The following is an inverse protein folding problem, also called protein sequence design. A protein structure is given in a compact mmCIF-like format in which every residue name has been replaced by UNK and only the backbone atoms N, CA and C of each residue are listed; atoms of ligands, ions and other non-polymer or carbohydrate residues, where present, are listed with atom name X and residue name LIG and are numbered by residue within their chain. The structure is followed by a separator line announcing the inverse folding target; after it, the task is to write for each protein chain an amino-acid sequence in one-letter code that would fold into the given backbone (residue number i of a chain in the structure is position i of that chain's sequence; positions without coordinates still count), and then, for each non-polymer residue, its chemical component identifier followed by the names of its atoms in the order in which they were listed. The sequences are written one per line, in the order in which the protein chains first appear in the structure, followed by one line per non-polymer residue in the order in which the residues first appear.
data_IF_120857163973
#
_entry.id   IF_120857163973
#
_cell.length_a   1.000
_cell.length_b   1.000
_cell.length_c   1.000
_cell.angle_alpha   90.00
_cell.angle_beta   90.00
_cell.angle_gamma   90.00
#
_symmetry.space_group_name_H-M   'P 1'
#
loop_
_entity.id
_entity.type
_entity.pdbx_description
1 polymer ?
#
# COMPACT_ATOMS: atom_id res chain seq x y z
N UNK A 1 30.88 -0.67 -10.26
CA UNK A 1 30.12 -1.87 -11.04
C UNK A 1 29.51 -2.50 -10.65
N UNK A 2 28.59 -1.98 -9.63
CA UNK A 2 27.47 -2.63 -9.36
C UNK A 2 26.69 -1.21 -9.15
N UNK A 3 25.75 -0.76 -9.90
CA UNK A 3 24.98 0.45 -9.85
C UNK A 3 24.68 1.51 -10.99
N UNK A 4 25.56 0.81 -11.91
CA UNK A 4 25.23 1.59 -13.75
C UNK A 4 24.13 0.31 -14.17
N UNK A 5 23.88 1.42 -15.21
CA UNK A 5 22.23 0.77 -15.86
C UNK A 5 22.76 -0.41 -17.14
N UNK A 6 24.06 -0.38 -17.16
CA UNK A 6 24.61 -1.27 -17.79
C UNK A 6 24.64 -2.78 -16.91
N UNK A 7 24.28 -2.40 -16.14
CA UNK A 7 24.31 -3.73 -15.35
C UNK A 7 22.94 -5.01 -14.92
N UNK A 8 21.88 -4.06 -15.75
CA UNK A 8 20.91 -4.39 -15.68
C UNK A 8 20.56 -5.61 -16.67
N UNK A 9 21.57 -5.51 -17.86
CA UNK A 9 21.26 -6.51 -18.73
C UNK A 9 22.09 -7.49 -18.36
N UNK A 10 23.06 -7.63 -17.47
CA UNK A 10 23.88 -8.61 -17.20
C UNK A 10 23.34 -10.21 -16.65
N UNK A 11 23.54 -11.09 -17.77
CA UNK A 11 22.70 -12.63 -17.54
C UNK A 11 23.27 -12.93 -16.23
N UNK A 12 24.95 -12.88 -15.83
CA UNK A 12 25.18 -13.16 -14.62
C UNK A 12 24.50 -12.72 -13.25
N UNK A 13 24.56 -11.34 -13.07
CA UNK A 13 23.82 -10.39 -12.21
C UNK A 13 22.40 -10.69 -12.00
N UNK A 14 21.57 -10.93 -13.25
CA UNK A 14 20.02 -11.62 -12.90
C UNK A 14 20.19 -12.63 -12.49
N UNK A 15 21.42 -13.60 -12.89
CA UNK A 15 21.33 -14.96 -11.95
C UNK A 15 21.15 -15.63 -10.64
N UNK A 16 22.19 -14.63 -10.39
CA UNK A 16 22.68 -14.06 -9.12
C UNK A 16 22.01 -13.58 -8.46
N UNK A 17 20.92 -12.77 -8.53
CA UNK A 17 19.70 -12.13 -7.88
C UNK A 17 18.65 -13.10 -7.76
N UNK A 18 18.27 -13.79 -8.84
CA UNK A 18 17.64 -14.94 -8.71
C UNK A 18 17.70 -16.52 -8.13
N UNK A 19 19.17 -16.45 -7.63
CA UNK A 19 19.22 -17.08 -6.25
C UNK A 19 18.99 -16.55 -5.28
N UNK A 20 18.50 -15.51 -5.08
CA UNK A 20 18.24 -14.64 -3.55
C UNK A 20 16.84 -15.08 -3.03
N UNK A 21 16.87 -14.64 -2.02
CA UNK A 21 15.25 -14.96 -1.37
C UNK A 21 14.47 -13.62 -2.13
N UNK A 22 14.95 -12.32 -2.10
CA UNK A 22 14.61 -11.27 -2.71
C UNK A 22 14.15 -11.45 -4.49
N UNK A 23 14.90 -12.52 -5.07
CA UNK A 23 14.76 -12.50 -6.40
C UNK A 23 13.44 -13.80 -6.60
N UNK A 24 13.35 -14.47 -6.15
CA UNK A 24 12.17 -15.25 -5.73
C UNK A 24 10.74 -14.65 -5.55
N UNK A 25 11.21 -13.54 -4.21
CA UNK A 25 9.75 -12.67 -4.31
C UNK A 25 9.66 -11.95 -4.95
N UNK A 26 10.69 -11.22 -6.25
CA UNK A 26 10.17 -10.13 -7.44
C UNK A 26 9.36 -11.33 -8.39
N UNK A 27 9.82 -12.46 -8.65
CA UNK A 27 9.67 -12.87 -9.46
C UNK A 27 7.85 -13.60 -9.54
N UNK A 28 7.88 -13.82 -7.97
CA UNK A 28 6.69 -14.21 -7.57
C UNK A 28 5.56 -12.85 -7.64
N UNK A 29 6.13 -11.80 -7.23
CA UNK A 29 5.04 -11.00 -7.52
C UNK A 29 4.85 -10.23 -9.23
N UNK A 30 5.90 -10.58 -10.17
CA UNK A 30 5.61 -10.22 -11.10
C UNK A 30 4.58 -10.98 -12.18
N UNK A 31 4.47 -12.68 -11.68
CA UNK A 31 3.43 -13.13 -11.73
C UNK A 31 2.30 -12.97 -11.21
N UNK A 32 1.90 -12.42 -9.71
CA UNK A 32 1.15 -11.66 -9.32
C UNK A 32 0.27 -10.92 -10.03
N UNK A 33 0.95 -9.45 -10.64
CA UNK A 33 1.14 -8.51 -11.53
C UNK A 33 0.57 -9.18 -12.73
N UNK A 34 1.08 -9.81 -13.77
CA UNK A 34 0.30 -10.77 -14.85
C UNK A 34 -0.77 -11.23 -14.48
N UNK A 35 -0.67 -11.70 -13.72
CA UNK A 35 -2.51 -12.91 -13.02
C UNK A 35 -2.94 -11.59 -12.88
N UNK A 36 -3.25 -10.45 -12.63
CA UNK A 36 -3.56 -9.09 -12.21
C UNK A 36 -4.76 -8.73 -14.04
N UNK A 37 -3.17 -8.53 -14.66
CA UNK A 37 -3.70 -8.34 -16.13
C UNK A 37 -4.02 -8.98 -16.77
N UNK A 38 -4.22 -10.38 -16.74
CA UNK A 38 -4.46 -11.84 -17.57
C UNK A 38 -6.21 -11.51 -16.96
N UNK A 39 -6.26 -11.40 -16.12
CA UNK A 39 -8.14 -12.06 -15.31
C UNK A 39 -8.77 -10.57 -15.53
N UNK A 40 -8.00 -9.23 -15.61
CA UNK A 40 -9.26 -7.85 -15.42
C UNK A 40 -9.29 -8.06 -17.55
N UNK A 41 -8.24 -8.66 -18.49
CA UNK A 41 -8.47 -8.70 -20.12
C UNK A 41 -9.34 -9.82 -20.25
N UNK A 42 -9.07 -10.83 -19.48
CA UNK A 42 -10.14 -11.98 -19.51
C UNK A 42 -11.80 -12.61 -18.93
N UNK A 43 -11.58 -11.80 -17.90
CA UNK A 43 -12.91 -12.24 -16.77
C UNK A 43 -13.76 -11.00 -16.98
N UNK A 44 -14.75 -11.38 -17.76
CA UNK A 44 -15.66 -9.90 -17.58
C UNK A 44 -16.94 -9.43 -16.44
N UNK A 45 -16.45 -10.82 -15.52
CA UNK A 45 -17.76 -10.43 -14.44
C UNK A 45 -16.91 -9.77 -13.37
N UNK A 46 -17.24 -8.06 -12.75
CA UNK A 46 -16.47 -8.15 -11.77
C UNK A 46 -16.41 -8.74 -10.52
N UNK A 47 -17.26 -9.21 -9.88
CA UNK A 47 -17.59 -10.13 -8.81
C UNK A 47 -16.45 -11.55 -8.99
N UNK A 48 -16.01 -11.91 -10.18
CA UNK A 48 -15.43 -13.23 -9.85
C UNK A 48 -14.33 -13.21 -8.83
N UNK A 49 -13.82 -14.77 -8.34
CA UNK A 49 -13.10 -14.97 -7.33
C UNK A 49 -11.80 -14.71 -7.69
N UNK A 50 -11.13 -14.79 -9.34
CA UNK A 50 -10.16 -15.27 -9.61
C UNK A 50 -9.33 -13.68 -9.22
N UNK A 51 -10.25 -12.38 -9.50
CA UNK A 51 -9.34 -11.14 -9.33
C UNK A 51 -9.02 -10.87 -8.11
N UNK A 52 -9.39 -11.81 -6.94
CA UNK A 52 -8.74 -11.77 -5.65
C UNK A 52 -7.28 -12.38 -5.66
N UNK A 53 -6.74 -13.43 -6.29
CA UNK A 53 -5.62 -14.33 -6.62
C UNK A 53 -4.26 -13.43 -6.83
N UNK A 54 -4.36 -12.55 -8.17
CA UNK A 54 -3.52 -11.95 -8.21
C UNK A 54 -2.34 -10.80 -6.94
N UNK A 55 -3.90 -10.05 -6.80
CA UNK A 55 -3.40 -9.37 -5.25
C UNK A 55 -2.70 -10.11 -4.32
N UNK A 56 -3.25 -11.43 -4.65
CA UNK A 56 -3.29 -12.27 -3.13
C UNK A 56 -1.80 -12.44 -3.61
N UNK A 57 -1.12 -13.47 -4.58
CA UNK A 57 0.19 -13.58 -5.15
C UNK A 57 1.24 -12.76 -4.89
N UNK A 58 1.09 -11.20 -5.13
CA UNK A 58 1.76 -10.03 -5.03
C UNK A 58 2.14 -9.90 -3.45
N UNK A 59 1.15 -10.42 -2.20
CA UNK A 59 1.19 -9.86 -0.97
C UNK A 59 1.87 -11.26 -0.55
N UNK A 60 1.62 -12.60 -0.61
CA UNK A 60 2.59 -13.49 -0.46
C UNK A 60 4.19 -13.32 -0.74
N UNK A 61 4.06 -13.04 -2.20
CA UNK A 61 5.76 -12.49 -2.26
C UNK A 61 6.43 -11.67 -1.17
N UNK A 62 5.85 -10.76 -0.58
CA UNK A 62 6.55 -9.71 0.59
C UNK A 62 7.14 -11.32 2.02
N UNK A 63 6.45 -11.74 1.95
CA UNK A 63 7.13 -13.22 2.96
C UNK A 63 7.81 -13.76 2.68
N UNK A 64 8.58 -13.53 1.40
CA UNK A 64 9.68 -14.71 1.00
C UNK A 64 10.76 -13.59 0.73
N UNK A 65 10.67 -12.08 0.88
CA UNK A 65 11.40 -10.83 0.65
C UNK A 65 12.34 -10.50 2.20
N UNK A 66 12.49 -11.80 2.67
CA UNK A 66 13.95 -11.71 3.63
C UNK A 66 13.73 -10.77 4.72
N UNK A 67 13.08 -10.23 4.84
CA UNK A 67 12.82 -9.42 6.66
C UNK A 67 11.51 -10.18 7.39
N UNK A 68 10.72 -11.03 6.51
CA UNK A 68 9.52 -11.25 7.67
C UNK A 68 10.29 -13.06 8.47
N UNK A 69 11.45 -13.35 8.16
CA UNK A 69 12.33 -14.12 8.34
C UNK A 69 12.73 -14.17 9.97
N UNK A 70 12.66 -12.81 10.81
CA UNK A 70 13.03 -12.69 12.21
C UNK A 70 12.03 -12.40 12.76
N UNK A 71 10.70 -12.06 12.55
CA UNK A 71 9.18 -11.57 13.46
C UNK A 71 8.46 -13.16 13.22
N UNK A 72 8.81 -13.99 12.62
CA UNK A 72 7.99 -15.38 12.21
C UNK A 72 6.63 -14.79 11.58
N UNK A 73 5.78 -15.98 12.28
CA UNK A 73 4.65 -16.12 11.27
C UNK A 73 3.43 -15.08 11.43
N UNK A 74 3.90 -14.54 12.65
CA UNK A 74 2.84 -13.67 13.30
C UNK A 74 3.44 -12.20 12.50
N UNK A 75 5.01 -11.49 12.35
CA UNK A 75 5.48 -10.79 11.78
C UNK A 75 4.31 -10.49 10.16
N UNK A 76 4.50 -11.85 10.13
CA UNK A 76 3.98 -11.80 8.04
C UNK A 76 2.79 -12.07 8.23
N UNK A 77 1.49 -12.49 8.89
CA UNK A 77 -0.04 -12.41 8.97
C UNK A 77 0.18 -10.64 8.99
N UNK A 78 0.91 -9.86 10.25
CA UNK A 78 0.49 -8.69 10.23
C UNK A 78 1.07 -7.82 8.67
N UNK A 79 1.87 -7.63 8.56
CA UNK A 79 2.33 -7.57 7.05
C UNK A 79 1.17 -7.93 5.91
N UNK A 80 1.06 -9.09 6.24
CA UNK A 80 -0.30 -9.38 4.97
C UNK A 80 -1.64 -8.77 4.97
N UNK A 81 -1.82 -8.67 6.49
CA UNK A 81 -3.27 -7.98 6.66
C UNK A 81 -2.79 -6.21 6.38
N UNK A 82 -1.81 -5.82 7.13
CA UNK A 82 -1.21 -4.45 6.74
C UNK A 82 -1.18 -3.94 4.81
N UNK A 83 -0.68 -4.99 4.09
CA UNK A 83 -0.60 -4.48 2.76
C UNK A 83 -2.05 -4.91 2.03
N UNK A 84 -2.89 -5.70 2.59
CA UNK A 84 -4.18 -6.18 1.70
C UNK A 84 -5.18 -4.97 2.12
N UNK A 85 -4.89 -4.10 3.47
CA UNK A 85 -5.82 -2.96 3.73
C UNK A 85 -5.10 -1.84 3.29
N UNK A 86 -3.92 -1.76 2.63
CA UNK A 86 -3.63 -0.49 1.68
C UNK A 86 -3.92 -0.70 0.29
N UNK A 87 -3.65 -1.87 0.05
CA UNK A 87 -4.17 -2.56 -1.45
C UNK A 87 -5.87 -1.89 -1.59
N UNK A 88 -6.73 -2.29 -0.70
CA UNK A 88 -7.84 -1.94 -0.60
C UNK A 88 -7.85 -0.26 -0.82
N UNK A 89 -7.32 0.52 0.11
CA UNK A 89 -7.46 1.80 0.07
C UNK A 89 -6.82 2.32 -1.34
N UNK A 90 -5.70 2.00 -1.75
CA UNK A 90 -5.05 2.76 -2.84
C UNK A 90 -5.58 2.41 -3.86
N UNK A 91 -6.16 1.16 -4.08
CA UNK A 91 -6.85 0.38 -5.23
C UNK A 91 -8.04 1.04 -5.56
N UNK A 92 -8.73 1.62 -4.28
CA UNK A 92 -9.98 2.44 -4.80
C UNK A 92 -10.01 4.13 -5.19
N UNK A 93 -8.83 4.51 -4.97
CA UNK A 93 -8.83 6.01 -5.11
C UNK A 93 -8.38 5.91 -6.35
N UNK A 94 -7.96 5.39 -7.30
CA UNK A 94 -7.66 5.33 -8.89
C UNK A 94 -9.40 5.41 -9.71
N UNK A 95 -10.09 4.63 -9.35
CA UNK A 95 -11.26 4.38 -10.17
C UNK A 95 -12.14 5.87 -9.53
N UNK A 96 -12.34 5.89 -8.41
CA UNK A 96 -13.51 7.25 -7.73
C UNK A 96 -12.50 8.24 -8.68
N UNK A 97 -11.45 8.55 -8.63
CA UNK A 97 -10.53 9.66 -9.03
C UNK A 97 -11.03 9.55 -10.59
N UNK A 98 -11.04 8.62 -11.11
CA UNK A 98 -11.48 8.96 -12.70
C UNK A 98 -12.75 9.10 -12.68
N UNK A 99 -13.80 8.65 -12.12
CA UNK A 99 -15.09 8.82 -11.74
C UNK A 99 -15.36 10.38 -11.71
N UNK A 100 -14.43 11.09 -10.65
CA UNK A 100 -14.78 12.30 -10.34
C UNK A 100 -14.00 13.43 -11.99
N UNK A 101 -13.25 12.83 -12.61
CA UNK A 101 -12.85 13.53 -13.91
C UNK A 101 -13.74 13.62 -15.00
N UNK A 102 -14.60 13.10 -15.01
CA UNK A 102 -15.82 12.32 -16.21
C UNK A 102 -17.09 11.89 -15.18
N UNK A 103 -17.66 12.39 -14.96
CA UNK A 103 -18.50 11.84 -14.15
C UNK A 103 -19.90 11.47 -15.11
N UNK A 104 -20.08 12.25 -15.98
CA UNK A 104 -21.51 11.79 -17.25
C UNK A 104 -20.45 10.06 -17.43
N UNK A 105 -19.48 9.67 -18.04
CA UNK A 105 -19.10 8.75 -18.57
C UNK A 105 -19.31 7.48 -17.86
N UNK A 106 -19.44 7.71 -16.42
CA UNK A 106 -19.93 6.56 -15.45
C UNK A 106 -20.89 6.46 -14.69
N UNK A 107 -21.98 7.33 -15.13
CA UNK A 107 -23.43 7.20 -14.84
C UNK A 107 -23.72 8.40 -14.09
N UNK A 108 -22.90 9.48 -14.05
CA UNK A 108 -22.99 10.98 -13.50
C UNK A 108 -22.74 11.08 -11.81
N UNK A 109 -23.24 11.89 -11.33
CA UNK A 109 -23.13 12.02 -9.86
C UNK A 109 -22.83 11.21 -8.80
N UNK A 110 -24.31 10.88 -9.47
CA UNK A 110 -25.35 9.83 -7.89
C UNK A 110 -24.33 8.78 -7.89
N UNK A 111 -24.13 8.00 -9.19
CA UNK A 111 -23.22 6.53 -9.54
C UNK A 111 -21.82 6.87 -8.41
N UNK A 112 -20.98 8.03 -8.95
CA UNK A 112 -20.01 8.31 -7.67
C UNK A 112 -20.39 8.61 -6.35
N UNK A 113 -21.03 9.34 -6.13
CA UNK A 113 -21.84 9.33 -4.52
C UNK A 113 -21.96 7.63 -4.10
N UNK A 114 -22.79 6.81 -4.68
CA UNK A 114 -23.01 5.53 -4.43
C UNK A 114 -21.64 5.04 -4.29
N UNK A 115 -20.68 5.24 -5.36
CA UNK A 115 -19.72 4.10 -5.05
C UNK A 115 -18.56 4.70 -3.99
N UNK A 116 -18.65 6.17 -3.52
CA UNK A 116 -17.77 6.59 -2.43
C UNK A 116 -18.28 6.65 -1.19
N UNK A 117 -19.61 5.89 -1.05
CA UNK A 117 -20.62 5.25 0.29
C UNK A 117 -19.73 4.34 0.50
N UNK A 118 -20.11 3.42 -0.53
CA UNK A 118 -19.97 1.88 -0.53
C UNK A 118 -18.22 2.00 -0.33
N UNK A 119 -17.29 2.54 -0.68
CA UNK A 119 -16.05 2.46 -0.18
C UNK A 119 -15.57 3.56 0.95
N UNK A 120 -16.83 3.94 1.30
CA UNK A 120 -16.17 4.67 2.92
C UNK A 120 -17.19 3.66 4.08
N UNK A 121 -17.68 2.96 3.54
CA UNK A 121 -18.92 2.16 4.57
C UNK A 121 -17.80 0.91 5.02
N UNK A 122 -17.07 0.60 3.69
CA UNK A 122 -16.18 -0.49 3.71
C UNK A 122 -14.23 -0.35 4.95
N UNK A 123 -14.08 1.27 4.69
CA UNK A 123 -13.29 2.05 4.93
C UNK A 123 -13.19 1.80 6.43
N UNK A 124 -14.59 2.47 7.30
CA UNK A 124 -14.86 2.47 8.68
C UNK A 124 -14.45 0.78 9.14
N UNK A 125 -14.36 -0.20 8.53
CA UNK A 125 -14.10 -1.18 9.18
C UNK A 125 -12.45 -2.02 8.66
N UNK A 126 -12.10 -1.42 7.41
CA UNK A 126 -11.24 -2.19 6.82
C UNK A 126 -9.48 -1.01 7.33
N UNK A 127 -9.67 0.26 7.67
CA UNK A 127 -8.97 1.32 8.18
C UNK A 127 -8.38 1.06 9.96
N UNK A 128 -9.03 0.77 11.00
CA UNK A 128 -8.58 0.35 12.23
C UNK A 128 -8.02 -1.42 12.14
N UNK A 129 -8.34 -1.91 10.91
CA UNK A 129 -7.63 -3.27 10.87
C UNK A 129 -6.27 -3.17 10.36
N UNK A 130 -6.33 -1.94 9.50
CA UNK A 130 -4.89 -1.66 8.80
C UNK A 130 -4.38 -1.25 9.46
N UNK A 131 -4.72 -0.25 10.76
CA UNK A 131 -3.48 0.84 11.76
C UNK A 131 -3.22 -0.27 12.86
N UNK A 132 -4.51 -1.33 12.96
CA UNK A 132 -3.59 -2.50 14.01
C UNK A 132 -2.88 -3.30 13.62
N UNK A 133 -3.05 -3.77 12.92
CA UNK A 133 -1.75 -4.42 11.81
C UNK A 133 -0.72 -3.20 11.88
N UNK A 134 -0.70 -2.46 11.25
CA UNK A 134 0.67 -2.23 11.47
C UNK A 134 1.16 -0.93 12.34
N UNK A 135 0.75 -1.04 13.35
CA UNK A 135 1.42 -0.13 14.93
C UNK A 135 1.97 -1.83 15.49
N UNK A 136 1.19 -2.94 15.43
CA UNK A 136 1.99 -4.16 16.23
C UNK A 136 2.91 -4.70 15.44
N UNK A 137 2.85 -4.46 14.06
CA UNK A 137 4.09 -4.76 13.19
C UNK A 137 4.91 -3.53 13.75
N UNK A 138 4.83 -2.63 13.05
CA UNK A 138 5.83 -1.66 14.04
C UNK A 138 6.47 -1.43 15.73
N UNK A 139 5.30 -1.69 16.20
CA UNK A 139 6.05 -2.57 18.19
C UNK A 139 7.39 -3.32 18.06
N UNK A 140 6.49 -4.51 16.87
CA UNK A 140 7.65 -5.84 16.82
C UNK A 140 8.94 -5.47 16.38
N UNK A 141 9.08 -4.53 15.23
CA UNK A 141 10.65 -3.82 14.69
C UNK A 141 11.34 -3.12 15.19
N UNK A 142 10.38 -1.71 16.63
CA UNK A 142 11.23 -1.16 16.99
C UNK A 142 12.10 -1.08 18.46
N UNK A 143 10.63 -2.19 19.04
CA UNK A 143 11.02 -2.93 20.27
C UNK A 143 10.66 -1.97 21.37
N UNK A 144 11.10 -0.36 21.02
CA UNK A 144 11.15 0.15 22.41
C UNK A 144 10.71 2.03 22.02
N UNK A 145 10.09 2.42 22.67
CA UNK A 145 9.73 4.84 22.49
C UNK A 145 11.08 4.97 22.62
N UNK A 146 12.33 4.67 23.20
CA UNK A 146 13.29 5.30 23.21
C UNK A 146 14.32 5.15 21.52
N UNK A 147 13.94 3.95 21.36
CA UNK A 147 14.64 3.83 20.01
C UNK A 147 13.67 4.62 18.76
N UNK A 148 12.37 5.10 18.76
CA UNK A 148 11.62 5.80 18.52
C UNK A 148 12.43 7.56 18.26
N UNK A 149 12.60 7.60 18.95
CA UNK A 149 12.86 9.41 19.17
C UNK A 149 14.44 9.35 18.68
N UNK A 150 15.15 8.35 19.34
CA UNK A 150 17.26 8.32 19.08
C UNK A 150 17.43 7.65 17.37
N UNK A 151 16.42 7.09 16.79
CA UNK A 151 17.31 6.33 15.83
C UNK A 151 17.00 6.73 14.61
N UNK A 152 17.51 6.85 13.78
CA UNK A 152 17.60 7.41 12.45
C UNK A 152 15.95 6.63 11.70
N UNK A 153 16.24 5.39 12.32
CA UNK A 153 14.81 4.39 11.53
C UNK A 153 13.89 4.43 12.13
N UNK A 154 13.51 5.50 13.60
CA UNK A 154 12.67 5.92 14.56
C UNK A 154 11.90 7.46 14.14
N UNK A 155 12.75 8.03 13.57
CA UNK A 155 12.81 9.10 12.80
C UNK A 155 12.22 9.28 11.87
N UNK A 156 12.23 8.51 10.66
CA UNK A 156 11.78 8.27 9.70
C UNK A 156 10.32 7.27 9.91
N UNK A 157 10.30 6.66 10.77
CA UNK A 157 9.12 5.72 11.12
C UNK A 157 7.87 7.28 11.78
N UNK A 158 8.14 7.65 12.47
CA UNK A 158 7.53 8.84 13.11
C UNK A 158 7.11 9.80 11.98
N UNK A 159 7.70 10.43 10.82
CA UNK A 159 7.13 11.00 10.18
C UNK A 159 6.49 9.95 8.81
N UNK A 160 6.33 9.04 8.82
CA UNK A 160 5.34 7.77 8.15
C UNK A 160 4.05 8.34 8.73
N UNK A 161 4.03 7.68 10.46
CA UNK A 161 3.17 8.10 11.25
C UNK A 161 2.31 9.37 11.24
N UNK A 162 3.11 10.05 10.76
CA UNK A 162 2.51 11.72 10.94
C UNK A 162 2.02 12.14 9.59
N UNK A 163 2.45 11.57 8.24
CA UNK A 163 1.80 11.40 6.70
C UNK A 163 0.54 10.53 7.06
N UNK A 164 0.32 9.09 7.72
CA UNK A 164 -0.86 8.53 7.80
C UNK A 164 -1.93 9.05 8.13
N UNK A 165 -1.19 9.82 9.47
CA UNK A 165 -2.30 10.45 10.56
C UNK A 165 -2.69 12.04 9.20
N UNK A 166 -2.09 12.18 8.78
CA UNK A 166 -2.42 13.35 7.80
C UNK A 166 -3.64 12.78 6.63
N UNK A 167 -3.03 11.77 6.34
CA UNK A 167 -4.09 10.75 4.97
C UNK A 167 -5.19 10.43 5.31
N UNK A 168 -5.35 10.30 7.02
CA UNK A 168 -6.90 9.79 7.78
C UNK A 168 -7.51 10.98 7.79
N UNK A 169 -6.49 12.47 7.95
CA UNK A 169 -7.53 13.55 7.99
C UNK A 169 -8.13 13.72 6.85
N UNK A 170 -7.87 13.19 5.43
CA UNK A 170 -8.09 13.97 4.79
C UNK A 170 -9.35 12.53 3.98
N UNK A 171 -9.14 11.60 4.60
CA UNK A 171 -10.26 10.17 4.27
C UNK A 171 -11.43 10.90 5.06
N UNK A 172 -11.17 11.62 6.20
CA UNK A 172 -12.36 11.92 6.99
C UNK A 172 -13.31 13.04 6.87
N UNK A 173 -12.02 13.95 5.98
CA UNK A 173 -12.74 15.37 5.36
C UNK A 173 -13.31 14.66 4.16
N UNK A 174 -13.08 13.73 3.12
CA UNK A 174 -13.80 13.05 2.28
C UNK A 174 -14.98 12.44 2.90
N UNK A 175 -15.28 11.28 3.36
CA UNK A 175 -16.39 10.73 4.26
C UNK A 175 -17.45 11.65 4.53
N UNK A 176 -16.59 12.63 5.76
CA UNK A 176 -17.68 13.37 6.48
C UNK A 176 -18.39 14.83 5.62
N UNK A 177 -17.72 15.30 4.68
CA UNK A 177 -17.79 16.11 4.41
C UNK A 177 -18.07 16.23 2.71
N UNK A 178 -16.51 15.66 2.34
CA UNK A 178 -17.09 15.81 0.45
C UNK A 178 -18.11 15.16 0.11
N UNK A 179 -18.32 13.77 0.79
CA UNK A 179 -19.26 12.45 0.05
C UNK A 179 -20.83 13.20 0.24
N UNK A 180 -20.63 13.42 2.01
CA UNK A 180 -22.23 14.07 1.85
C UNK A 180 -22.60 15.26 0.90
N UNK A 181 -21.90 16.35 0.10
CA UNK A 181 -21.93 17.14 -0.61
C UNK A 181 -22.03 16.94 -2.25
N UNK A 182 -21.66 15.44 -2.19
CA UNK A 182 -21.53 15.10 -3.62
C UNK A 182 -22.98 14.30 -3.73
N UNK A 183 -23.78 14.09 -2.62
CA UNK A 183 -25.36 13.27 -2.60
C UNK A 183 -26.22 14.19 -2.32
N UNK A 184 -25.75 15.92 -2.11
CA UNK A 184 -26.36 17.00 -1.93
C UNK A 184 -26.46 17.73 -3.37
N UNK A 185 -25.78 17.23 -4.35
CA UNK A 185 -25.90 18.02 -6.09
C UNK A 185 -24.95 18.87 -6.13
N UNK A 186 -24.69 19.38 -5.17
CA UNK A 186 -23.18 20.24 -5.09
C UNK A 186 -22.64 20.23 -6.61
N UNK A 187 -22.83 21.21 -7.38
CA UNK A 187 -21.98 21.00 -8.97
C UNK A 187 -20.24 20.98 -7.99
N UNK A 188 -19.73 21.59 -7.40
CA UNK A 188 -18.51 21.66 -7.15
C UNK A 188 -17.82 20.37 -6.40
N UNK A 189 -18.02 19.72 -5.87
CA UNK A 189 -18.51 18.53 -5.38
C UNK A 189 -17.33 17.69 -5.48
N UNK A 190 -17.72 17.26 -7.01
CA UNK A 190 -16.58 16.32 -7.55
C UNK A 190 -14.89 17.04 -8.11
N UNK A 191 -15.03 17.87 -7.82
CA UNK A 191 -13.57 18.71 -8.09
C UNK A 191 -13.11 18.89 -6.71
N UNK A 192 -13.98 19.18 -5.71
CA UNK A 192 -13.00 19.02 -4.34
C UNK A 192 -12.90 17.63 -4.52
N UNK A 193 -13.41 16.46 -4.59
CA UNK A 193 -13.28 15.44 -4.10
C UNK A 193 -12.07 14.77 -4.54
N UNK A 194 -11.85 15.13 -6.17
CA UNK A 194 -10.68 14.96 -6.51
C UNK A 194 -9.79 15.64 -6.42
N UNK A 195 -9.76 16.84 -6.17
CA UNK A 195 -8.69 17.31 -5.38
C UNK A 195 -8.14 16.83 -3.95
N UNK A 196 -9.08 16.45 -3.35
CA UNK A 196 -8.57 15.63 -1.85
C UNK A 196 -8.22 14.37 -2.07
N UNK A 197 -8.31 13.77 -3.22
CA UNK A 197 -7.89 12.21 -3.55
C UNK A 197 -6.76 12.13 -4.45
N UNK A 198 -6.37 13.39 -5.07
CA UNK A 198 -4.88 13.87 -5.64
C UNK A 198 -3.98 14.05 -4.27
N UNK A 199 -4.27 14.82 -3.44
CA UNK A 199 -3.39 14.77 -1.99
C UNK A 199 -3.42 13.76 -1.10
N UNK A 200 -4.48 12.60 -1.25
CA UNK A 200 -4.29 11.06 -0.97
C UNK A 200 -3.46 10.62 -1.53
N UNK A 201 -3.32 10.62 -2.78
CA UNK A 201 -2.49 9.84 -3.82
C UNK A 201 -0.86 9.89 -3.62
N UNK A 202 -0.49 11.39 -3.53
CA UNK A 202 0.87 12.19 -3.20
C UNK A 202 1.18 11.68 -1.65
N UNK A 203 0.43 11.82 -0.55
CA UNK A 203 0.65 11.46 0.83
C UNK A 203 0.68 9.88 0.62
N UNK A 204 0.22 9.37 0.08
CA UNK A 204 0.29 7.81 -0.31
C UNK A 204 1.94 7.70 -0.96
N UNK A 205 1.86 8.09 -1.93
CA UNK A 205 3.43 7.86 -2.68
C UNK A 205 4.17 8.31 -1.47
N UNK A 206 4.46 9.50 -1.21
CA UNK A 206 5.31 10.10 0.12
C UNK A 206 5.80 8.51 1.45
N UNK A 207 4.63 8.27 1.99
CA UNK A 207 4.63 6.99 2.85
C UNK A 207 5.42 5.75 2.17
N UNK A 208 5.40 5.53 0.82
CA UNK A 208 5.89 4.43 0.19
C UNK A 208 7.76 5.05 -0.22
N UNK A 209 7.58 6.37 -0.24
CA UNK A 209 9.13 6.45 -0.38
C UNK A 209 9.59 6.55 1.30
N UNK A 210 9.07 6.80 2.32
CA UNK A 210 9.67 6.98 3.26
C UNK A 210 9.97 5.56 3.62
N UNK A 211 8.99 4.68 3.12
CA UNK A 211 8.90 3.09 3.70
C UNK A 211 10.14 2.46 2.45
N UNK A 212 10.41 2.74 1.60
CA UNK A 212 11.65 2.27 0.38
C UNK A 212 12.75 3.10 1.26
N UNK A 213 13.14 4.23 1.77
CA UNK A 213 14.24 4.45 2.29
C UNK A 213 14.15 3.46 3.40
N UNK A 214 13.72 3.37 4.25
CA UNK A 214 13.36 2.98 5.87
C UNK A 214 14.16 1.40 5.56
N UNK A 215 13.18 0.74 4.24
CA UNK A 215 14.03 -0.59 3.92
C UNK A 215 15.33 -0.70 3.26
N UNK A 216 15.75 0.25 2.93
CA UNK A 216 16.93 0.22 1.51
C UNK A 216 18.15 0.85 1.93
N UNK A 217 17.94 1.99 2.75
CA UNK A 217 19.03 2.69 3.77
C UNK A 217 19.53 2.91 4.88
N UNK A 218 18.32 2.24 5.61
CA UNK A 218 18.49 2.37 7.56
C UNK A 218 18.98 0.81 7.70
N UNK A 219 19.36 0.28 8.60
CA UNK A 219 19.49 -0.82 9.05
C UNK A 219 18.54 -0.71 10.61
N UNK A 220 18.09 -1.60 11.27
CA UNK A 220 17.35 -1.81 11.97
C UNK A 220 18.00 -1.22 13.48
N UNK A 221 17.36 -0.73 14.21
CA UNK A 221 17.81 -0.24 15.28
C UNK A 221 19.05 -1.35 16.39
N UNK A 222 18.65 -2.81 15.61
CA UNK A 222 19.67 -3.61 16.64
C UNK A 222 20.32 -4.45 15.53
N UNK A 223 21.85 -3.69 15.42
CA UNK A 223 23.11 -4.43 14.37
C UNK A 223 23.28 -5.61 15.03
N UNK A 224 22.03 -6.91 14.65
CA UNK A 224 22.10 -8.17 14.76
C UNK A 224 22.46 -8.73 13.70
N UNK A 225 24.10 -8.52 13.31
CA UNK A 225 24.72 -9.23 12.30
C UNK A 225 24.68 -11.03 12.37
N UNK A 226 23.86 -11.37 11.14
CA UNK A 226 23.78 -12.98 11.01
C UNK A 226 24.77 -13.36 11.30
N UNK A 227 25.14 -13.66 12.75
CA UNK A 227 26.87 -14.57 12.80
C UNK A 227 27.14 -14.43 14.35
N UNK A 228 25.69 -15.30 14.86
CA UNK A 228 25.49 -15.88 16.28
C UNK A 228 24.51 -16.81 16.66
N UNK A 229 24.17 -17.95 15.89
CA UNK A 229 23.81 -19.10 16.29
C UNK A 229 24.41 -20.06 16.02
#
# INVERSE_FOLDING_TARGET
MAGDLAGMGDPLLIALVLETPAGAAAVMAAAGFLLILVVELAVKDPSHPLRITGPGIVILSMLLAGHVTTGGLQAGILLAVHLAGLGFWVGALLPLRAMCRDPQRFGGQAALADLADVFGRRAIWIVPVLLIAGTLYAVMLVGSIAVLATTPYGQVLMVKVGLVSGLLGLAALNKFLLVPALRSGEAAAPSRLRRSIDWELAGVAAVLLATSLMTTSLLLPDGMTMGGM
#
